data_IF_005388413442
#
_entry.id   IF_005388413442
#
_cell.length_a   1.000
_cell.length_b   1.000
_cell.length_c   1.000
_cell.angle_alpha   90.00
_cell.angle_beta   90.00
_cell.angle_gamma   90.00
#
_symmetry.space_group_name_H-M   'P 1'
#
loop_
_entity.id
_entity.type
_entity.pdbx_description
1 polymer ?
#
# COMPACT_ATOMS: atom_id res chain seq x y z
N UNK A 1 -0.79 13.67 3.88
CA UNK A 1 -0.32 14.75 5.28
C UNK A 1 0.91 14.10 5.80
N UNK A 2 0.81 12.31 5.76
CA UNK A 2 2.48 12.17 6.43
C UNK A 2 3.86 11.64 5.56
N UNK A 3 3.09 12.78 4.39
CA UNK A 3 4.63 12.09 3.18
C UNK A 3 5.96 13.29 4.14
N UNK A 4 6.67 12.37 4.31
CA UNK A 4 8.16 13.45 5.30
C UNK A 4 8.20 13.67 6.52
N UNK A 5 6.96 13.12 7.32
CA UNK A 5 6.90 13.02 8.79
C UNK A 5 7.08 12.02 9.30
N UNK A 6 7.94 11.71 10.39
CA UNK A 6 8.01 10.79 11.31
C UNK A 6 6.96 9.96 12.00
N UNK A 7 7.14 9.03 12.32
CA UNK A 7 5.83 7.88 12.96
C UNK A 7 5.12 8.94 14.34
N UNK A 8 6.58 9.28 14.64
CA UNK A 8 6.11 9.96 16.39
C UNK A 8 5.76 11.51 15.94
N UNK A 9 6.33 11.66 15.07
CA UNK A 9 5.45 13.43 14.62
C UNK A 9 4.13 13.54 14.13
N UNK A 10 3.68 11.94 13.68
CA UNK A 10 2.48 11.78 13.66
C UNK A 10 1.22 11.20 14.32
N UNK A 11 1.95 10.70 15.30
CA UNK A 11 1.45 10.27 16.44
C UNK A 11 0.96 11.67 17.99
N UNK A 12 2.07 12.60 17.79
CA UNK A 12 1.92 13.68 18.45
C UNK A 12 0.75 14.86 17.27
N UNK A 13 0.80 14.86 16.51
CA UNK A 13 0.12 15.27 15.88
C UNK A 13 -1.59 14.79 15.43
N UNK A 14 -2.00 13.80 15.50
CA UNK A 14 -2.94 12.74 16.23
C UNK A 14 -3.37 12.86 17.16
N UNK A 15 -2.93 13.49 17.81
CA UNK A 15 -3.01 13.20 19.40
C UNK A 15 -3.51 11.85 19.81
N UNK A 16 -2.36 10.80 19.19
CA UNK A 16 -2.35 9.75 19.83
C UNK A 16 -1.20 9.37 21.11
N UNK A 17 -0.26 10.00 21.13
CA UNK A 17 0.58 10.31 21.92
C UNK A 17 0.17 10.99 23.43
N UNK A 18 -0.72 11.70 23.31
CA UNK A 18 -0.98 12.26 24.77
C UNK A 18 -2.11 11.45 24.87
N UNK A 19 -3.35 10.70 24.17
CA UNK A 19 -3.82 9.62 24.89
C UNK A 19 -3.23 8.44 25.52
N UNK A 20 -2.23 8.22 24.79
CA UNK A 20 -1.58 7.14 25.59
C UNK A 20 -0.72 7.92 26.84
N UNK A 21 -0.07 8.76 26.80
CA UNK A 21 0.32 9.53 28.25
C UNK A 21 -0.78 9.67 29.24
N UNK A 22 -1.83 10.36 28.95
CA UNK A 22 -3.44 10.22 29.65
C UNK A 22 -3.56 8.86 30.50
N UNK A 23 -3.25 7.97 29.83
CA UNK A 23 -3.79 6.58 29.83
C UNK A 23 -2.78 5.90 30.89
N UNK A 24 -1.52 6.89 31.24
CA UNK A 24 -0.41 6.39 32.16
C UNK A 24 0.68 5.09 31.33
N UNK A 25 0.24 5.42 30.16
CA UNK A 25 1.38 4.53 28.78
C UNK A 25 2.63 5.26 28.82
N UNK A 26 3.40 4.53 28.06
CA UNK A 26 4.37 5.18 27.22
C UNK A 26 4.46 4.71 25.83
N UNK A 27 5.01 5.64 24.71
CA UNK A 27 4.37 5.32 23.42
C UNK A 27 6.34 6.02 22.88
N UNK A 28 6.54 4.89 21.86
CA UNK A 28 7.33 4.51 21.15
C UNK A 28 7.54 4.46 19.71
N UNK A 29 8.04 5.51 18.91
CA UNK A 29 8.53 5.45 17.44
C UNK A 29 9.22 4.31 17.22
N UNK A 30 8.71 3.11 16.38
CA UNK A 30 8.87 2.13 16.03
C UNK A 30 10.48 2.17 15.48
N UNK A 31 10.30 3.04 14.44
CA UNK A 31 11.36 3.48 13.79
C UNK A 31 12.64 3.78 14.25
N UNK A 32 12.54 4.25 15.68
CA UNK A 32 13.71 4.63 16.60
C UNK A 32 14.11 3.30 17.67
N UNK A 33 12.95 2.52 18.01
CA UNK A 33 13.33 1.20 18.60
C UNK A 33 14.35 0.61 18.84
N UNK A 34 15.08 -0.08 19.75
CA UNK A 34 16.18 -1.21 19.45
C UNK A 34 15.94 -2.18 18.53
N UNK A 35 16.75 -2.55 17.43
CA UNK A 35 15.93 -3.76 16.75
C UNK A 35 17.14 -4.60 16.48
N UNK A 36 17.00 -5.88 16.55
CA UNK A 36 17.64 -7.52 16.58
C UNK A 36 17.26 -7.89 14.63
N UNK A 37 18.16 -8.47 14.62
CA UNK A 37 18.09 -9.30 12.84
C UNK A 37 17.21 -10.82 13.36
N UNK A 38 16.48 -10.63 12.68
CA UNK A 38 15.78 -12.50 13.48
C UNK A 38 15.62 -13.39 12.03
N UNK A 39 15.70 -14.03 12.19
CA UNK A 39 15.46 -15.49 11.26
C UNK A 39 13.96 -15.89 10.89
N UNK A 40 13.36 -15.90 10.03
CA UNK A 40 12.22 -16.11 9.90
C UNK A 40 12.10 -17.49 9.48
N UNK A 41 11.82 -18.41 10.77
CA UNK A 41 11.33 -20.04 10.37
C UNK A 41 10.63 -20.51 9.45
N UNK A 42 10.44 -21.19 8.36
CA UNK A 42 9.64 -21.34 7.58
C UNK A 42 9.24 -19.89 6.32
N UNK A 43 9.75 -19.10 6.65
CA UNK A 43 9.58 -18.02 5.86
C UNK A 43 9.98 -18.13 4.07
N UNK A 44 9.24 -18.24 3.69
CA UNK A 44 9.22 -18.50 2.28
C UNK A 44 9.66 -17.26 0.85
N UNK A 45 8.65 -16.25 1.12
CA UNK A 45 9.72 -14.81 0.55
C UNK A 45 10.52 -14.06 1.72
N UNK A 46 10.51 -14.28 2.71
CA UNK A 46 11.17 -13.34 3.85
C UNK A 46 11.89 -13.99 4.65
N UNK A 47 13.52 -14.33 4.71
CA UNK A 47 14.15 -15.55 5.30
C UNK A 47 14.51 -15.08 7.02
N UNK A 48 15.06 -13.67 6.42
CA UNK A 48 15.65 -12.57 7.56
C UNK A 48 14.98 -10.90 7.87
N UNK A 49 14.93 -10.63 8.60
CA UNK A 49 14.43 -9.44 8.65
C UNK A 49 14.75 -8.60 10.25
N UNK A 50 15.29 -6.78 9.99
CA UNK A 50 15.44 -6.07 11.01
C UNK A 50 14.17 -6.18 12.00
N UNK A 51 13.96 -5.90 12.98
CA UNK A 51 12.49 -6.34 14.16
C UNK A 51 13.10 -5.51 15.36
N UNK A 52 12.01 -5.13 15.66
CA UNK A 52 11.95 -4.60 16.93
C UNK A 52 11.91 -5.08 18.31
N UNK A 53 12.93 -5.19 19.07
CA UNK A 53 13.45 -5.57 19.98
C UNK A 53 12.18 -5.62 20.80
N UNK A 54 11.56 -4.91 21.60
CA UNK A 54 10.74 -4.77 22.42
C UNK A 54 9.36 -5.41 22.25
N UNK A 55 9.35 -5.62 20.73
CA UNK A 55 8.30 -6.51 20.39
C UNK A 55 8.16 -8.19 21.20
N UNK A 56 9.20 -8.59 20.63
CA UNK A 56 9.82 -10.06 21.02
C UNK A 56 10.26 -10.15 22.25
N UNK A 57 10.15 -8.86 23.42
CA UNK A 57 10.50 -9.24 24.52
C UNK A 57 9.11 -8.88 25.37
N UNK A 58 8.28 -8.55 24.42
CA UNK A 58 6.76 -8.28 25.75
C UNK A 58 6.42 -9.73 26.11
N UNK A 59 5.98 -9.77 27.27
CA UNK A 59 5.19 -10.56 27.90
C UNK A 59 3.49 -10.55 27.08
N UNK A 60 3.25 -9.36 26.61
CA UNK A 60 2.10 -9.87 26.19
C UNK A 60 1.78 -8.23 24.81
N UNK A 61 1.87 -9.18 23.46
CA UNK A 61 1.45 -8.42 22.64
C UNK A 61 0.17 -8.21 21.26
N UNK A 62 -0.52 -6.84 22.39
CA UNK A 62 -1.32 -6.33 21.56
C UNK A 62 -1.46 -5.43 20.76
N UNK A 63 -2.52 -6.43 19.13
CA UNK A 63 -2.46 -5.79 17.97
C UNK A 63 -3.72 -4.69 17.95
N UNK A 64 -3.64 -3.41 17.31
CA UNK A 64 -4.58 -2.50 17.23
C UNK A 64 -4.69 -2.15 15.32
N UNK A 65 -5.28 -2.90 14.60
CA UNK A 65 -5.25 -3.18 13.18
C UNK A 65 -6.88 -2.06 13.15
N UNK A 66 -7.19 -1.26 12.18
CA UNK A 66 -8.16 -0.49 11.80
C UNK A 66 -8.86 -0.96 10.10
N UNK A 67 -10.10 -1.05 10.44
CA UNK A 67 -10.56 -1.69 9.17
C UNK A 67 -11.33 -1.18 8.17
N UNK A 68 -9.52 -1.24 6.66
CA UNK A 68 -9.97 -0.32 5.49
C UNK A 68 -9.98 -1.22 4.51
N UNK A 69 -10.03 -1.13 3.51
CA UNK A 69 -9.65 -1.58 2.02
C UNK A 69 -8.24 -1.01 1.77
N UNK A 70 -7.57 -1.91 1.10
CA UNK A 70 -6.46 -1.95 0.40
C UNK A 70 -5.80 -1.87 -1.17
N UNK A 71 -5.33 -1.28 -2.26
CA UNK A 71 -5.45 -1.75 -3.36
C UNK A 71 -4.27 -2.51 -3.66
N UNK A 72 -3.35 -3.12 -3.12
CA UNK A 72 -2.35 -4.17 -3.65
C UNK A 72 -2.60 -5.75 -2.26
N UNK A 73 -3.60 -5.71 -1.12
CA UNK A 73 -4.36 -6.63 -0.21
C UNK A 73 -5.65 -6.67 -0.21
N UNK A 74 -5.87 -6.19 -0.71
CA UNK A 74 -8.09 -6.34 -0.69
C UNK A 74 -8.39 -5.29 0.78
N UNK A 75 -7.75 -6.01 1.42
CA UNK A 75 -8.01 -5.38 3.39
C UNK A 75 -6.39 -4.85 3.66
N UNK A 76 -7.08 -4.20 4.83
CA UNK A 76 -5.64 -3.59 5.43
C UNK A 76 -5.45 -4.66 7.09
N UNK A 77 -6.00 -5.63 7.80
CA UNK A 77 -6.72 -6.11 8.98
C UNK A 77 -5.49 -6.63 10.01
N UNK A 78 -5.54 -7.05 10.70
CA UNK A 78 -4.51 -7.78 11.70
C UNK A 78 -3.15 -8.64 11.11
N UNK A 79 -3.25 -9.22 10.43
CA UNK A 79 -1.64 -9.33 9.55
C UNK A 79 -1.20 -8.50 8.70
N UNK A 80 -1.68 -7.71 8.16
CA UNK A 80 -1.10 -6.69 7.65
C UNK A 80 -0.30 -5.88 8.21
N UNK A 81 -1.20 -5.85 9.43
CA UNK A 81 -1.00 -4.41 10.73
C UNK A 81 0.22 -4.61 11.27
N UNK A 82 0.90 -6.10 11.09
CA UNK A 82 2.82 -6.29 11.48
C UNK A 82 3.61 -5.72 10.23
N UNK A 83 3.07 -5.16 9.15
CA UNK A 83 3.82 -4.96 8.26
C UNK A 83 4.84 -3.60 8.58
N UNK A 84 3.88 -2.66 9.94
CA UNK A 84 4.17 -1.41 10.36
C UNK A 84 5.52 -1.49 11.22
N UNK A 85 6.08 -2.97 11.72
CA UNK A 85 7.19 -3.19 12.36
C UNK A 85 7.94 -2.74 11.63
N UNK A 86 8.24 -3.04 10.46
CA UNK A 86 9.39 -3.29 9.35
C UNK A 86 10.06 -1.67 9.46
N UNK A 87 11.34 -1.70 8.95
CA UNK A 87 11.93 -0.39 8.73
C UNK A 87 10.82 0.24 7.33
N UNK A 88 11.12 1.55 7.09
CA UNK A 88 10.50 1.87 5.97
C UNK A 88 11.03 1.02 4.40
N UNK A 89 12.74 1.18 4.45
CA UNK A 89 12.98 0.86 3.34
C UNK A 89 12.40 -0.99 2.90
N UNK A 90 12.51 -1.94 4.16
CA UNK A 90 12.47 -3.22 3.90
C UNK A 90 10.12 -3.07 4.07
N UNK A 91 9.85 -2.15 4.13
CA UNK A 91 8.18 -2.09 3.86
C UNK A 91 8.23 -1.58 2.00
N UNK A 92 9.05 -1.02 2.07
CA UNK A 92 8.89 -0.22 0.61
C UNK A 92 9.69 -1.19 -0.50
N UNK A 93 10.16 -2.16 -0.28
CA UNK A 93 10.97 -3.23 -1.35
C UNK A 93 10.36 -4.24 -1.20
N UNK A 94 9.71 -4.49 -0.19
CA UNK A 94 8.32 -5.65 -0.15
C UNK A 94 7.05 -5.76 -1.04
N UNK A 95 6.79 -4.82 -1.59
CA UNK A 95 5.69 -4.13 -2.64
C UNK A 95 5.80 -5.03 -3.69
N UNK A 96 6.43 -5.91 -3.81
CA UNK A 96 6.63 -7.00 -5.12
C UNK A 96 5.49 -7.89 -5.42
N UNK A 97 5.15 -8.59 -5.91
CA UNK A 97 4.40 -9.65 -6.31
C UNK A 97 4.30 -10.74 -5.09
N UNK A 98 4.44 -11.03 -4.64
CA UNK A 98 4.74 -12.01 -3.03
C UNK A 98 4.24 -11.31 -2.01
N UNK A 99 3.92 -10.25 -1.58
CA UNK A 99 3.94 -9.21 -1.12
C UNK A 99 2.95 -9.70 0.02
N UNK A 100 1.63 -10.46 -0.34
CA UNK A 100 0.96 -11.27 0.76
C UNK A 100 1.77 -12.42 1.39
N UNK A 101 2.49 -12.81 1.00
CA UNK A 101 3.57 -13.89 1.60
C UNK A 101 4.54 -13.59 2.23
N UNK A 102 4.88 -12.18 1.83
CA UNK A 102 5.94 -11.54 2.67
C UNK A 102 4.97 -10.74 4.33
N UNK A 103 4.01 -10.68 4.50
CA UNK A 103 3.59 -10.58 4.73
C UNK A 103 3.36 -11.05 6.13
N UNK A 104 2.63 -12.42 5.72
CA UNK A 104 2.52 -13.83 6.34
C UNK A 104 3.91 -14.26 7.01
N UNK A 105 5.20 -14.48 6.05
CA UNK A 105 6.39 -14.28 6.76
C UNK A 105 6.91 -13.45 7.91
N UNK A 106 6.28 -12.37 7.46
CA UNK A 106 6.64 -11.65 9.43
C UNK A 106 5.83 -12.10 11.07
N UNK A 107 4.22 -12.36 10.33
CA UNK A 107 3.88 -12.79 11.52
C UNK A 107 4.35 -14.12 11.82
N UNK A 108 5.08 -14.99 11.32
CA UNK A 108 5.54 -15.88 11.52
C UNK A 108 6.35 -15.59 12.98
N UNK A 109 7.28 -14.51 12.84
CA UNK A 109 8.26 -14.44 14.51
C UNK A 109 7.45 -13.83 15.23
N UNK A 110 6.29 -13.57 15.48
CA UNK A 110 5.68 -12.99 16.84
C UNK A 110 4.28 -12.66 16.26
N UNK A 111 3.51 -13.71 16.46
CA UNK A 111 1.69 -13.37 16.34
C UNK A 111 1.63 -12.62 17.57
N UNK A 112 0.84 -11.86 17.41
CA UNK A 112 -0.18 -11.01 18.36
C UNK A 112 -0.76 -11.89 19.65
N UNK A 113 -0.78 -11.77 20.71
CA UNK A 113 -1.37 -12.40 21.86
C UNK A 113 -3.14 -12.23 21.61
N UNK A 114 -3.24 -10.64 21.51
CA UNK A 114 -4.38 -10.39 21.41
C UNK A 114 -4.85 -9.37 20.21
N UNK A 115 -5.70 -9.49 19.82
CA UNK A 115 -5.93 -8.44 18.50
C UNK A 115 -7.33 -7.68 19.10
N UNK A 116 -7.23 -6.27 18.56
CA UNK A 116 -8.41 -5.62 19.21
C UNK A 116 -8.60 -4.54 17.66
N UNK A 117 -9.35 -5.20 16.99
CA UNK A 117 -9.68 -4.53 15.70
C UNK A 117 -10.93 -3.15 15.58
N UNK A 118 -9.94 -2.00 15.35
CA UNK A 118 -10.65 -0.49 15.29
C UNK A 118 -11.31 -0.71 14.24
N UNK A 119 -12.97 -1.29 14.05
CA UNK A 119 -13.94 -0.55 13.09
C UNK A 119 -15.14 0.44 13.50
N UNK A 120 -14.57 1.08 14.62
CA UNK A 120 -15.86 2.20 14.99
C UNK A 120 -15.85 3.36 13.11
N UNK A 121 -14.89 3.33 12.40
CA UNK A 121 -14.78 4.03 11.24
C UNK A 121 -14.23 3.11 10.62
N UNK A 122 -14.26 2.80 9.60
CA UNK A 122 -13.69 1.76 8.68
C UNK A 122 -13.45 2.95 7.44
N UNK A 123 -12.98 2.05 6.13
CA UNK A 123 -12.22 2.59 4.65
C UNK A 123 -12.77 1.88 4.00
N UNK A 124 -13.39 2.47 2.94
CA UNK A 124 -13.39 1.74 1.68
C UNK A 124 -12.62 2.36 0.46
N UNK A 125 -13.15 1.73 -0.68
CA UNK A 125 -12.55 2.09 -1.99
C UNK A 125 -11.58 1.75 -2.19
N UNK A 126 -10.95 3.55 -2.53
CA UNK A 126 -9.18 2.70 -3.06
C UNK A 126 -8.52 2.78 -1.95
N UNK A 127 -9.11 2.68 -0.32
CA UNK A 127 -8.47 2.72 0.54
C UNK A 127 -7.63 2.89 1.22
N UNK A 128 -6.53 2.79 2.35
CA UNK A 128 -5.21 3.45 2.50
C UNK A 128 -4.53 3.95 1.37
N UNK A 129 -4.54 5.45 1.73
CA UNK A 129 -4.43 6.63 0.98
C UNK A 129 -5.01 7.82 1.08
N UNK A 130 -5.24 8.39 -0.02
CA UNK A 130 -5.80 9.97 -0.31
C UNK A 130 -7.21 9.87 -1.07
N UNK A 131 -7.72 8.86 -1.86
CA UNK A 131 -8.93 8.47 -2.68
C UNK A 131 -10.17 7.12 -1.40
N UNK A 132 -9.35 6.88 -0.63
CA UNK A 132 -10.65 5.98 0.45
C UNK A 132 -11.76 6.91 0.93
N UNK A 133 -13.07 6.42 1.44
CA UNK A 133 -14.14 7.12 1.56
C UNK A 133 -14.74 6.31 3.12
N UNK A 134 -15.05 7.00 4.33
CA UNK A 134 -15.00 6.19 5.18
C UNK A 134 -15.87 5.76 5.48
N UNK A 135 -16.56 4.71 6.16
CA UNK A 135 -17.54 4.10 6.76
C UNK A 135 -18.03 3.88 8.06
N UNK A 136 -18.72 4.07 8.68
CA UNK A 136 -18.95 4.42 10.03
C UNK A 136 -19.95 3.03 9.96
N UNK A 137 -18.79 2.02 10.87
CA UNK A 137 -19.15 0.45 11.27
C UNK A 137 -19.79 0.81 12.53
N UNK A 138 -19.13 1.50 13.24
CA UNK A 138 -19.69 0.96 15.10
C UNK A 138 -19.27 -0.12 15.72
N UNK A 139 -18.45 -0.75 15.02
CA UNK A 139 -17.94 -2.10 15.84
C UNK A 139 -16.39 -2.32 15.87
N UNK A 140 -16.22 -2.91 17.39
CA UNK A 140 -14.82 -3.27 17.75
C UNK A 140 -14.68 -4.83 17.72
N UNK A 141 -13.58 -6.02 17.25
CA UNK A 141 -13.97 -6.86 17.10
C UNK A 141 -12.74 -7.66 18.07
N UNK A 142 -12.24 -8.50 18.64
CA UNK A 142 -11.43 -9.04 19.25
C UNK A 142 -10.88 -10.23 19.40
N UNK A 143 -10.22 -10.82 19.82
CA UNK A 143 -9.70 -12.13 19.91
C UNK A 143 -8.31 -12.62 19.51
N UNK A 144 -8.34 -14.02 19.68
CA UNK A 144 -6.62 -14.61 19.65
C UNK A 144 -6.17 -14.82 18.51
N UNK A 145 -6.90 -15.14 17.95
CA UNK A 145 -6.21 -15.35 16.34
C UNK A 145 -6.95 -14.65 15.30
N UNK A 146 -5.61 -14.26 14.49
CA UNK A 146 -5.19 -13.22 13.69
C UNK A 146 -5.83 -13.62 12.42
N UNK A 147 -6.18 -15.02 12.13
CA UNK A 147 -6.38 -15.04 10.79
C UNK A 147 -8.14 -15.19 11.17
N UNK A 148 -8.63 -15.95 12.22
CA UNK A 148 -10.11 -15.80 12.38
C UNK A 148 -10.42 -14.45 12.32
N UNK A 149 -9.68 -13.05 13.35
CA UNK A 149 -10.35 -11.97 12.76
C UNK A 149 -10.18 -11.22 11.67
N UNK A 150 -9.14 -11.92 10.49
CA UNK A 150 -9.05 -11.05 8.59
C UNK A 150 -10.53 -11.91 8.51
N UNK A 151 -10.59 -13.05 9.12
CA UNK A 151 -11.82 -13.81 8.03
C UNK A 151 -13.08 -12.93 8.64
N UNK A 152 -13.35 -12.97 10.06
CA UNK A 152 -14.81 -12.23 10.61
C UNK A 152 -14.74 -11.10 10.12
N UNK A 153 -14.00 -9.82 10.13
CA UNK A 153 -13.85 -8.64 9.39
C UNK A 153 -13.77 -8.63 8.30
N UNK A 154 -13.37 -9.66 7.14
CA UNK A 154 -13.61 -9.32 6.01
C UNK A 154 -15.34 -9.64 5.06
N UNK A 155 -16.02 -10.46 5.83
CA UNK A 155 -17.08 -11.00 5.89
C UNK A 155 -18.36 -9.56 6.55
N UNK A 156 -17.60 -9.35 7.29
CA UNK A 156 -18.74 -7.91 8.13
C UNK A 156 -18.34 -6.44 7.04
N UNK A 157 -17.08 -6.30 5.87
CA UNK A 157 -16.80 -5.83 5.38
C UNK A 157 -17.91 -6.16 3.82
N UNK A 158 -18.69 -7.20 3.76
CA UNK A 158 -19.45 -7.79 2.64
C UNK A 158 -18.50 -8.13 1.39
N UNK A 159 -17.02 -8.94 1.88
CA UNK A 159 -16.06 -10.13 1.19
C UNK A 159 -16.97 -11.40 2.08
N UNK A 160 -17.59 -12.34 1.59
CA UNK A 160 -18.09 -13.33 1.92
C UNK A 160 -17.75 -14.57 1.80
N UNK A 161 -16.72 -14.58 0.27
CA UNK A 161 -15.46 -15.23 0.74
C UNK A 161 -14.22 -15.17 1.34
N UNK A 162 -13.62 -14.80 2.53
CA UNK A 162 -12.36 -14.28 3.06
C UNK A 162 -11.16 -14.84 2.70
N UNK A 163 -10.99 -16.29 1.87
CA UNK A 163 -10.05 -16.96 1.07
C UNK A 163 -9.45 -16.11 -0.09
N UNK A 164 -10.39 -15.23 -0.63
CA UNK A 164 -10.04 -14.30 -1.52
C UNK A 164 -9.00 -13.30 -1.23
N UNK A 165 -8.83 -13.19 0.16
CA UNK A 165 -7.81 -12.20 0.33
C UNK A 165 -6.43 -12.81 0.84
N UNK A 166 -5.63 -12.32 0.38
CA UNK A 166 -4.28 -13.28 -0.28
C UNK A 166 -3.59 -13.56 1.49
N UNK A 167 -3.91 -13.12 2.19
CA UNK A 167 -2.57 -12.51 3.30
C UNK A 167 -3.33 -13.70 4.32
N UNK A 168 -4.72 -13.32 4.29
CA UNK A 168 -5.47 -14.51 5.02
C UNK A 168 -5.48 -15.85 4.94
N UNK A 169 -5.76 -16.13 3.48
CA UNK A 169 -5.81 -17.49 2.75
C UNK A 169 -4.21 -17.87 2.80
N UNK A 170 -3.14 -17.15 2.92
CA UNK A 170 -1.53 -17.85 2.90
C UNK A 170 -1.97 -18.20 4.35
N UNK A 171 -1.90 -17.37 5.17
CA UNK A 171 -2.07 -17.31 6.38
C UNK A 171 -2.41 -18.77 7.12
N UNK A 172 -3.88 -18.98 6.78
CA UNK A 172 -4.31 -19.99 7.25
C UNK A 172 -3.73 -21.20 6.62
N UNK A 173 -3.21 -21.09 5.42
CA UNK A 173 -2.51 -22.33 4.99
C UNK A 173 -0.89 -23.02 5.70
N UNK A 174 -0.33 -21.62 5.60
CA UNK A 174 0.99 -21.82 6.73
C UNK A 174 0.33 -22.40 8.61
N UNK A 175 -0.84 -22.59 8.45
CA UNK A 175 -1.27 -22.13 9.98
C UNK A 175 -1.09 -21.44 11.14
N UNK A 176 -1.09 -20.55 10.58
CA UNK A 176 -1.11 -19.17 11.88
C UNK A 176 -2.58 -19.19 12.29
N UNK A 177 -3.43 -19.94 11.94
CA UNK A 177 -5.18 -19.59 12.68
C UNK A 177 -5.92 -19.87 11.51
N UNK A 178 -7.56 -19.76 11.69
CA UNK A 178 -8.28 -20.63 10.46
C UNK A 178 -8.97 -19.48 10.07
N UNK A 179 -9.16 -19.62 9.04
CA UNK A 179 -9.61 -18.92 8.06
C UNK A 179 -11.26 -19.58 7.62
N UNK A 180 -11.60 -20.50 8.25
CA UNK A 180 -12.74 -21.41 8.22
C UNK A 180 -13.90 -20.81 8.86
N UNK A 181 -15.18 -20.47 8.55
CA UNK A 181 -15.56 -19.55 9.66
C UNK A 181 -16.98 -20.75 10.52
N UNK A 182 -16.50 -21.98 10.02
CA UNK A 182 -17.44 -22.81 10.98
C UNK A 182 -16.90 -23.32 12.13
N UNK A 183 -15.39 -23.06 11.99
CA UNK A 183 -14.82 -23.22 13.08
C UNK A 183 -14.41 -21.91 14.15
N UNK A 184 -14.87 -20.94 13.60
CA UNK A 184 -14.76 -19.65 14.50
C UNK A 184 -16.20 -19.69 15.13
N UNK A 185 -15.82 -19.20 16.25
CA UNK A 185 -17.42 -18.71 17.21
C UNK A 185 -17.40 -17.23 17.76
N UNK A 186 -18.27 -16.57 16.98
CA UNK A 186 -18.47 -15.27 16.81
C UNK A 186 -19.58 -14.95 18.32
N UNK A 187 -18.80 -14.42 19.48
CA UNK A 187 -19.80 -13.59 20.68
C UNK A 187 -20.19 -12.10 19.90
N UNK A 188 -21.14 -11.95 21.11
CA UNK A 188 -21.53 -10.68 20.66
C UNK A 188 -22.99 -10.81 19.26
N UNK A 189 -22.51 -9.68 18.46
CA UNK A 189 -23.27 -9.41 17.47
C UNK A 189 -22.72 -10.46 16.18
N UNK A 190 -23.88 -10.38 14.92
CA UNK A 190 -23.37 -11.63 13.88
C UNK A 190 -22.86 -10.93 13.29
N UNK A 191 -22.03 -11.48 12.34
CA UNK A 191 -21.86 -10.58 10.90
C UNK A 191 -22.47 -10.52 10.57
N UNK A 192 -23.89 -11.09 10.09
CA UNK A 192 -25.04 -10.24 9.12
C UNK A 192 -25.51 -9.14 9.96
N UNK A 193 -25.75 -9.09 11.25
CA UNK A 193 -25.99 -7.90 11.88
C UNK A 193 -25.76 -6.35 11.54
N UNK A 194 -23.93 -6.24 11.27
CA UNK A 194 -23.07 -5.42 11.51
C UNK A 194 -22.44 -5.15 9.99
N UNK A 195 -23.20 -6.19 8.72
CA UNK A 195 -22.42 -6.50 7.37
C UNK A 195 -22.74 -5.12 7.30
N UNK A 196 -22.00 -4.83 6.80
CA UNK A 196 -22.23 -3.55 5.41
C UNK A 196 -21.19 -3.76 4.03
N UNK A 197 -21.51 -3.71 2.62
CA UNK A 197 -20.90 -4.13 1.53
C UNK A 197 -20.04 -2.55 1.50
N UNK A 198 -18.67 -3.09 1.72
CA UNK A 198 -17.63 -1.88 1.19
C UNK A 198 -17.05 -2.01 -0.53
N UNK A 199 -17.23 -0.44 -0.55
CA UNK A 199 -16.53 -0.58 -2.17
C UNK A 199 -14.98 -0.81 -1.78
N UNK A 200 -15.00 -2.09 -2.97
CA UNK A 200 -13.44 -2.70 -2.88
C UNK A 200 -12.72 -1.62 -4.15
N UNK A 201 -11.39 -1.57 -3.91
CA UNK A 201 -10.89 -1.04 -5.07
C UNK A 201 -10.86 -1.35 -5.91
N UNK A 202 -10.49 -0.38 -7.29
CA UNK A 202 -11.06 -0.96 -8.62
C UNK A 202 -10.38 -1.99 -9.04
N UNK A 203 -9.41 -2.64 -8.86
CA UNK A 203 -7.96 -3.18 -9.32
C UNK A 203 -8.56 -4.60 -8.70
N UNK A 204 -9.93 -5.04 -7.82
CA UNK A 204 -10.19 -5.69 -7.25
C UNK A 204 -11.78 -6.11 -8.02
N UNK A 205 -12.13 -5.33 -8.71
CA UNK A 205 -13.52 -5.06 -9.05
C UNK A 205 -13.40 -5.54 -10.82
N UNK A 206 -12.52 -5.20 -11.12
CA UNK A 206 -12.41 -5.21 -12.71
C UNK A 206 -10.84 -5.91 -13.01
N UNK A 207 -10.37 -6.71 -13.96
CA UNK A 207 -9.09 -7.36 -14.12
C UNK A 207 -8.44 -5.65 -14.63
N UNK A 208 -7.14 -5.43 -14.17
CA UNK A 208 -6.56 -4.71 -13.97
C UNK A 208 -5.60 -4.00 -15.15
N UNK A 209 -5.98 -4.71 -16.36
CA UNK A 209 -5.38 -4.89 -17.04
C UNK A 209 -6.34 -3.28 -18.31
N UNK A 210 -7.49 -3.12 -18.02
CA UNK A 210 -8.63 -2.71 -18.39
C UNK A 210 -8.45 -0.98 -18.24
N UNK A 211 -7.23 -0.36 -17.22
CA UNK A 211 -7.30 0.63 -16.49
C UNK A 211 -6.06 1.14 -16.86
N UNK A 212 -5.20 0.31 -18.04
CA UNK A 212 -3.94 1.07 -18.87
C UNK A 212 -3.82 0.98 -20.01
N UNK A 213 -4.33 -0.68 -21.03
CA UNK A 213 -4.22 -0.54 -22.12
C UNK A 213 -5.30 0.11 -23.10
N UNK A 214 -5.11 0.97 -23.98
CA UNK A 214 -5.94 2.11 -24.59
C UNK A 214 -6.96 2.31 -23.97
N UNK A 215 -6.52 3.20 -22.80
CA UNK A 215 -7.22 4.18 -21.93
C UNK A 215 -7.21 6.02 -22.47
N UNK A 216 -6.01 6.26 -22.65
CA UNK A 216 -5.79 7.79 -22.89
C UNK A 216 -5.11 7.50 -24.43
N UNK A 217 -5.87 8.81 -25.42
CA UNK A 217 -5.25 8.70 -26.79
C UNK A 217 -3.79 9.39 -26.98
N UNK A 218 -3.56 10.08 -26.05
CA UNK A 218 -2.20 10.40 -26.13
C UNK A 218 -0.85 9.50 -25.76
N UNK A 219 -1.72 8.40 -25.40
CA UNK A 219 -0.50 7.46 -24.32
C UNK A 219 -0.57 6.11 -25.54
N UNK A 220 0.74 5.93 -26.14
CA UNK A 220 1.43 4.33 -26.51
C UNK A 220 1.71 3.60 -25.35
N UNK A 221 0.81 2.71 -24.88
CA UNK A 221 1.45 1.32 -23.79
C UNK A 221 2.01 0.55 -24.71
N UNK A 222 3.07 -0.28 -23.78
CA UNK A 222 3.32 -1.28 -24.74
C UNK A 222 4.12 -2.14 -23.23
N UNK A 223 3.24 -3.36 -22.58
CA UNK A 223 3.81 -4.14 -21.67
C UNK A 223 3.37 -5.40 -21.89
N UNK A 224 4.79 -5.92 -21.26
CA UNK A 224 5.12 -7.42 -21.04
C UNK A 224 5.20 -7.98 -19.80
N UNK A 225 4.84 -9.06 -19.77
CA UNK A 225 5.13 -9.56 -18.35
C UNK A 225 4.82 -8.61 -17.07
N UNK A 226 4.16 -7.56 -16.92
CA UNK A 226 4.16 -7.12 -15.90
C UNK A 226 3.13 -7.55 -14.69
N UNK A 227 3.73 -6.86 -13.69
CA UNK A 227 3.09 -7.60 -12.59
C UNK A 227 1.75 -6.49 -11.85
N UNK A 228 1.02 -7.00 -11.06
CA UNK A 228 0.27 -6.08 -10.25
C UNK A 228 0.60 -5.07 -10.06
N UNK A 229 1.62 -4.80 -9.31
CA UNK A 229 1.70 -3.47 -8.68
C UNK A 229 2.12 -2.33 -9.86
N UNK A 230 3.12 -3.15 -11.08
CA UNK A 230 3.70 -2.37 -12.31
C UNK A 230 2.09 -1.85 -12.92
N UNK A 231 1.28 -2.79 -13.26
CA UNK A 231 -0.18 -2.35 -13.23
C UNK A 231 -0.42 -0.93 -12.91
N UNK A 232 -0.92 -1.34 -11.44
CA UNK A 232 -1.30 -0.14 -10.76
C UNK A 232 -0.31 1.15 -10.64
N UNK A 233 0.94 1.06 -10.64
CA UNK A 233 1.69 1.98 -11.28
C UNK A 233 1.32 2.29 -12.45
N UNK A 234 1.27 2.19 -13.39
CA UNK A 234 1.26 2.35 -15.35
C UNK A 234 -0.17 2.95 -14.87
N UNK A 235 -1.20 2.81 -14.51
CA UNK A 235 -2.49 3.44 -14.37
C UNK A 235 -2.47 4.93 -13.85
N UNK A 236 -1.98 5.05 -12.51
CA UNK A 236 -1.39 6.30 -11.62
C UNK A 236 -0.56 7.20 -12.54
N UNK A 237 0.18 6.80 -13.51
CA UNK A 237 1.63 7.39 -14.39
C UNK A 237 0.76 7.87 -15.55
N UNK A 238 -0.59 7.16 -16.45
CA UNK A 238 -1.01 7.77 -17.09
C UNK A 238 -2.40 8.62 -17.13
N UNK A 239 -2.58 9.05 -15.61
CA UNK A 239 -3.57 9.53 -15.19
C UNK A 239 -3.20 11.08 -15.04
N UNK A 240 -1.39 10.80 -14.74
CA UNK A 240 -0.71 12.36 -14.75
C UNK A 240 -0.26 12.61 -16.35
N UNK A 241 0.47 11.87 -16.84
CA UNK A 241 0.45 11.78 -18.41
C UNK A 241 -0.40 12.50 -19.38
N UNK A 242 -1.79 12.32 -19.04
CA UNK A 242 -2.70 12.05 -19.86
C UNK A 242 -3.41 13.64 -19.88
N UNK A 243 -3.05 14.47 -19.02
CA UNK A 243 -3.46 16.07 -18.91
C UNK A 243 -2.78 16.68 -19.60
N UNK A 244 -1.20 16.02 -19.89
CA UNK A 244 -0.20 16.62 -20.77
C UNK A 244 -0.59 17.21 -22.25
N UNK A 245 -0.63 17.96 -23.05
CA UNK A 245 -1.27 18.12 -24.14
C UNK A 245 0.13 17.42 -25.21
N UNK A 246 0.94 16.31 -24.73
CA UNK A 246 1.78 15.51 -25.60
C UNK A 246 1.52 14.13 -25.82
N UNK A 247 1.93 13.06 -27.07
CA UNK A 247 1.97 11.89 -26.99
C UNK A 247 2.98 11.44 -26.11
N UNK A 248 3.26 10.45 -25.04
CA UNK A 248 3.96 10.17 -24.54
C UNK A 248 3.83 7.88 -25.02
N UNK A 249 5.12 7.73 -25.23
CA UNK A 249 5.08 5.89 -24.95
C UNK A 249 5.62 5.46 -23.29
N UNK A 250 4.94 4.35 -22.86
CA UNK A 250 4.79 3.71 -21.87
C UNK A 250 5.67 2.01 -22.26
N UNK A 251 6.81 1.99 -21.68
CA UNK A 251 7.46 0.39 -21.86
C UNK A 251 7.61 -0.05 -20.91
N UNK A 252 6.62 -0.98 -20.40
CA UNK A 252 6.44 -1.68 -19.35
C UNK A 252 7.02 -3.23 -18.76
N UNK A 253 7.27 -3.60 -17.66
CA UNK A 253 7.50 -4.84 -17.21
C UNK A 253 8.25 -5.94 -18.17
N UNK A 254 8.20 -7.20 -18.11
CA UNK A 254 9.55 -8.19 -18.84
C UNK A 254 9.18 -8.09 -20.21
N UNK A 255 10.10 -7.73 -21.44
CA UNK A 255 10.09 -8.07 -22.68
C UNK A 255 8.47 -7.97 -23.42
N UNK A 256 8.63 -6.51 -23.19
CA UNK A 256 7.32 -5.69 -23.91
C UNK A 256 7.45 -5.73 -25.32
N UNK A 257 6.61 -6.32 -26.30
CA UNK A 257 7.01 -5.93 -27.88
C UNK A 257 6.10 -5.30 -28.34
N UNK A 258 7.24 -4.46 -28.89
CA UNK A 258 7.16 -3.05 -29.44
C UNK A 258 6.84 -3.57 -31.55
N UNK A 259 6.50 -2.93 -32.19
CA UNK A 259 6.77 -3.10 -33.94
C UNK A 259 7.96 -3.17 -34.14
N UNK A 260 8.08 -3.85 -35.71
CA UNK A 260 9.59 -3.61 -36.59
C UNK A 260 9.94 -2.37 -36.78
N UNK A 261 10.73 -1.80 -36.44
CA UNK A 261 11.21 -0.44 -36.77
C UNK A 261 10.68 0.99 -35.87
N UNK A 262 10.15 0.58 -34.63
CA UNK A 262 9.94 1.05 -33.76
C UNK A 262 10.78 2.28 -33.03
N UNK A 263 10.67 3.51 -33.65
CA UNK A 263 12.02 4.89 -33.38
C UNK A 263 10.39 5.43 -32.68
N UNK A 264 10.33 5.53 -31.28
CA UNK A 264 9.45 6.65 -30.53
C UNK A 264 10.07 7.53 -30.16
N UNK A 265 9.41 9.01 -30.10
CA UNK A 265 9.97 9.97 -29.50
C UNK A 265 11.03 9.38 -28.04
N UNK A 266 11.81 10.08 -28.19
CA UNK A 266 12.72 9.82 -26.94
C UNK A 266 13.02 10.39 -25.30
N UNK A 267 12.31 11.65 -25.79
CA UNK A 267 11.80 13.03 -25.08
C UNK A 267 10.66 12.08 -24.21
N UNK A 268 9.76 11.42 -24.26
CA UNK A 268 8.06 11.61 -24.38
C UNK A 268 8.27 9.57 -24.12
N UNK A 269 9.63 8.95 -24.58
CA UNK A 269 9.14 7.74 -24.05
C UNK A 269 9.73 7.56 -22.66
N UNK A 270 9.00 6.49 -21.79
CA UNK A 270 9.49 6.18 -20.06
C UNK A 270 9.58 4.73 -20.13
N UNK A 271 10.50 4.46 -19.45
CA UNK A 271 10.65 2.74 -18.67
C UNK A 271 9.74 2.83 -17.63
N UNK A 272 8.90 1.84 -17.04
CA UNK A 272 8.41 1.79 -15.67
C UNK A 272 9.23 0.13 -15.20
N UNK A 273 9.98 0.37 -14.46
CA UNK A 273 10.56 -0.95 -13.59
C UNK A 273 11.69 -1.24 -13.83
N UNK A 274 12.18 -1.96 -13.26
CA UNK A 274 13.69 -2.74 -12.77
C UNK A 274 13.67 -3.80 -14.70
N UNK A 275 12.62 -4.26 -14.29
CA UNK A 275 12.16 -5.36 -15.59
C UNK A 275 12.36 -4.76 -17.07
N UNK A 276 11.76 -3.49 -17.16
CA UNK A 276 11.71 -2.78 -17.94
C UNK A 276 13.12 -2.17 -18.96
N UNK A 277 13.83 -1.82 -18.00
CA UNK A 277 15.19 -1.49 -17.93
C UNK A 277 16.10 -2.62 -18.12
N UNK A 278 15.20 -3.92 -18.43
CA UNK A 278 16.42 -4.92 -18.17
C UNK A 278 16.07 -5.62 -19.42
N UNK A 279 15.28 -5.13 -20.23
CA UNK A 279 14.76 -5.28 -21.80
C UNK A 279 15.71 -5.47 -23.00
N UNK A 280 15.96 -6.67 -23.81
CA UNK A 280 17.23 -6.71 -24.33
C UNK A 280 16.56 -6.56 -25.95
N UNK A 281 17.03 -6.20 -27.17
CA UNK A 281 16.63 -5.87 -28.62
C UNK A 281 16.43 -4.31 -28.83
N UNK A 282 15.32 -4.33 -29.53
CA UNK A 282 15.28 -2.98 -30.20
C UNK A 282 14.88 -1.76 -29.03
N UNK A 283 14.71 -2.70 -27.49
CA UNK A 283 14.83 -1.51 -27.01
C UNK A 283 15.39 -1.23 -25.79
N UNK A 284 16.37 -2.07 -25.77
CA UNK A 284 17.65 -2.08 -25.10
C UNK A 284 18.49 -0.83 -26.22
N UNK A 285 18.17 -0.79 -27.35
CA UNK A 285 18.91 0.20 -28.32
C UNK A 285 18.27 1.92 -28.56
N UNK A 286 17.25 1.50 -27.81
CA UNK A 286 15.73 2.88 -27.45
C UNK A 286 16.97 3.41 -26.33
N UNK A 287 17.26 2.75 -25.32
CA UNK A 287 17.56 2.78 -23.73
C UNK A 287 18.94 3.53 -23.88
N UNK A 288 19.83 2.99 -25.15
CA UNK A 288 20.94 3.10 -24.87
C UNK A 288 21.15 4.61 -25.71
N UNK A 289 19.92 5.03 -26.62
CA UNK A 289 20.16 6.07 -27.38
C UNK A 289 19.66 7.10 -26.19
N UNK A 290 18.79 6.78 -25.58
CA UNK A 290 18.13 7.69 -24.75
C UNK A 290 19.77 8.59 -23.79
N UNK A 291 20.15 7.65 -23.04
CA UNK A 291 21.41 7.27 -22.04
C UNK A 291 22.52 8.13 -22.76
N UNK A 292 22.71 8.11 -24.02
CA UNK A 292 23.70 9.26 -24.93
C UNK A 292 23.25 10.62 -25.08
N UNK A 293 22.09 10.86 -24.97
CA UNK A 293 21.57 11.94 -25.25
C UNK A 293 21.26 12.56 -23.91
N UNK A 294 21.60 11.84 -22.50
CA UNK A 294 21.20 12.60 -21.14
C UNK A 294 19.55 12.78 -20.86
N UNK A 295 18.62 11.88 -21.45
CA UNK A 295 17.29 11.41 -20.78
C UNK A 295 17.49 10.90 -20.56
N UNK A 296 16.84 10.62 -19.21
CA UNK A 296 16.42 9.83 -18.44
C UNK A 296 15.10 9.77 -18.01
N UNK A 297 14.66 9.09 -18.96
CA UNK A 297 12.97 8.75 -18.36
C UNK A 297 12.87 7.14 -17.87
N UNK A 298 13.61 7.09 -16.99
CA UNK A 298 14.00 5.83 -16.72
C UNK A 298 13.34 5.66 -14.84
N UNK A 299 11.95 5.14 -14.96
CA UNK A 299 10.73 5.20 -13.76
C UNK A 299 11.10 3.83 -12.91
N UNK A 300 12.68 3.49 -12.42
CA UNK A 300 12.98 2.12 -11.91
C UNK A 300 12.13 1.78 -10.68
N UNK A 301 12.96 0.79 -10.03
CA UNK A 301 11.94 -0.15 -9.03
C UNK A 301 11.67 -1.57 -8.73
N UNK A 302 11.88 -2.09 -8.03
CA UNK A 302 10.92 -3.27 -8.01
C UNK A 302 10.39 -3.67 -6.67
N UNK A 303 8.95 -2.97 -6.29
CA UNK A 303 8.75 -2.35 -7.19
C UNK A 303 8.92 -0.84 -7.46
N UNK A 304 8.35 -0.01 -8.93
CA UNK A 304 8.28 1.09 -9.35
C UNK A 304 7.37 2.01 -8.54
N UNK A 305 7.70 2.38 -6.99
CA UNK A 305 6.62 2.78 -6.57
C UNK A 305 6.70 4.08 -5.84
N UNK A 306 6.94 5.17 -5.15
CA UNK A 306 7.37 6.59 -4.23
C UNK A 306 7.90 6.97 -5.08
N UNK A 307 9.44 6.48 -5.51
CA UNK A 307 10.51 7.49 -5.81
C UNK A 307 10.45 7.71 -7.36
N UNK A 308 9.69 6.59 -8.34
CA UNK A 308 9.43 6.36 -9.71
C UNK A 308 8.15 7.59 -9.80
N UNK A 309 7.15 7.77 -9.25
CA UNK A 309 6.26 8.82 -8.80
C UNK A 309 7.20 10.06 -8.34
N UNK A 310 7.86 10.59 -7.79
CA UNK A 310 9.09 11.60 -7.17
C UNK A 310 9.35 11.87 -8.50
N UNK A 311 10.24 10.53 -9.13
CA UNK A 311 11.07 11.24 -10.47
C UNK A 311 10.32 11.58 -11.62
N UNK A 312 8.93 11.06 -12.23
CA UNK A 312 8.46 11.32 -12.54
C UNK A 312 7.53 13.16 -12.74
N UNK A 313 7.44 12.88 -11.49
CA UNK A 313 7.37 14.91 -11.04
C UNK A 313 8.52 15.83 -11.42
N UNK A 314 9.12 14.83 -11.10
CA UNK A 314 10.78 16.12 -11.08
C UNK A 314 11.22 16.10 -12.65
N UNK A 315 10.79 15.20 -13.33
CA UNK A 315 10.70 15.34 -15.24
C UNK A 315 10.06 16.03 -15.77
N UNK A 316 8.98 15.86 -14.83
CA UNK A 316 7.74 16.95 -15.64
C UNK A 316 7.87 18.44 -15.19
N UNK A 317 8.09 19.07 -13.80
CA UNK A 317 8.53 19.81 -13.52
C UNK A 317 9.68 20.58 -14.84
N UNK A 318 10.88 20.09 -14.91
CA UNK A 318 11.76 20.23 -15.22
C UNK A 318 11.37 20.51 -16.96
N UNK A 319 10.70 19.75 -17.08
CA UNK A 319 10.18 20.05 -18.60
C UNK A 319 8.92 21.09 -19.19
N UNK A 320 8.76 22.01 -17.57
CA UNK A 320 7.61 23.27 -17.39
C UNK A 320 6.36 22.50 -18.15
N UNK A 321 5.89 21.28 -17.78
CA UNK A 321 4.07 20.43 -17.95
C UNK A 321 3.85 20.76 -16.45
N UNK A 322 4.26 20.88 -15.54
CA UNK A 322 3.82 20.97 -13.99
C UNK A 322 4.62 22.20 -13.49
N UNK A 323 3.85 22.97 -11.66
CA UNK A 323 5.27 23.47 -11.61
C UNK A 323 5.15 22.77 -9.89
N UNK A 324 6.26 23.18 -9.45
CA UNK A 324 7.02 23.09 -7.82
C UNK A 324 5.40 23.48 -6.64
N UNK A 325 5.31 24.32 -7.41
CA UNK A 325 3.71 24.99 -6.47
C UNK A 325 2.53 24.38 -6.51
N UNK A 326 2.18 23.90 -7.42
CA UNK A 326 1.39 22.71 -7.73
C UNK A 326 0.75 21.58 -6.66
N UNK A 327 2.71 21.01 -6.77
CA UNK A 327 2.25 20.09 -5.75
C UNK A 327 2.38 20.35 -4.37
N UNK A 328 2.67 21.64 -3.50
CA UNK A 328 3.16 22.05 -2.83
C UNK A 328 1.43 22.69 -2.50
N UNK A 329 0.46 22.73 -3.32
CA UNK A 329 -0.31 23.30 -3.07
C UNK A 329 -1.33 22.20 -2.63
N UNK A 330 -1.44 21.17 -3.61
CA UNK A 330 -2.11 19.81 -3.29
C UNK A 330 -1.59 19.32 -2.28
N UNK A 331 -0.47 19.23 -2.35
CA UNK A 331 0.25 18.72 -0.50
C UNK A 331 -0.73 19.13 1.07
N UNK A 332 -0.60 20.46 0.45
CA UNK A 332 -1.35 21.90 1.78
C UNK A 332 -2.94 21.37 2.14
N UNK A 333 -3.62 21.51 0.51
CA UNK A 333 -4.80 20.83 0.62
C UNK A 333 -5.44 19.57 0.91
N UNK A 334 -4.38 18.29 0.93
CA UNK A 334 -4.65 17.49 1.53
C UNK A 334 -4.56 17.53 2.81
N UNK A 335 -3.84 18.05 2.81
CA UNK A 335 -3.87 18.21 4.68
C UNK A 335 -4.75 18.78 5.74
N UNK A 336 -5.11 20.27 4.84
CA UNK A 336 -6.59 20.66 5.13
C UNK A 336 -7.57 20.10 5.29
N UNK A 337 -8.07 19.29 3.88
CA UNK A 337 -9.16 17.95 4.27
C UNK A 337 -8.78 17.32 5.51
N UNK A 338 -8.04 16.87 5.54
CA UNK A 338 -7.96 15.71 6.69
C UNK A 338 -8.23 16.39 8.19
N UNK A 339 -7.34 17.91 8.52
CA UNK A 339 -7.59 18.53 9.62
C UNK A 339 -9.33 19.46 9.65
N UNK A 340 -9.96 19.65 8.65
CA UNK A 340 -11.50 19.72 8.39
C UNK A 340 -12.08 18.85 8.70
N UNK A 341 -11.77 17.34 8.24
CA UNK A 341 -12.93 16.19 8.65
C UNK A 341 -12.49 16.17 10.03
N UNK A 342 -11.61 15.96 11.28
CA UNK A 342 -11.07 15.79 12.19
C UNK A 342 -12.03 16.93 12.99
N UNK A 343 -11.66 18.11 12.93
CA UNK A 343 -12.78 19.11 13.37
C UNK A 343 -14.51 19.09 13.34
N UNK A 344 -14.50 18.39 12.03
CA UNK A 344 -16.21 17.85 11.58
C UNK A 344 -16.32 16.55 12.75
N UNK A 345 -15.59 16.09 13.50
CA UNK A 345 -15.64 15.05 14.62
C UNK A 345 -15.66 15.35 15.82
N UNK A 346 -15.21 16.59 16.40
CA UNK A 346 -14.85 17.22 17.30
C UNK A 346 -14.27 18.46 17.36
N UNK A 347 -14.89 19.80 17.49
CA UNK A 347 -14.95 20.36 17.23
C UNK A 347 -14.03 20.95 18.18
N UNK A 348 -13.49 20.69 19.27
CA UNK A 348 -12.28 20.99 19.91
C UNK A 348 -11.34 20.60 19.72
N UNK A 349 -11.11 19.22 18.65
CA UNK A 349 -9.69 19.19 18.40
C UNK A 349 -8.94 20.12 17.06
N UNK A 350 -7.90 20.43 18.08
CA UNK A 350 -6.85 20.95 17.31
C UNK A 350 -5.36 20.53 16.85
N UNK A 351 -4.98 20.35 15.56
CA UNK A 351 -3.58 19.82 15.47
C UNK A 351 -2.53 20.10 16.08
N UNK A 352 -1.47 18.69 17.01
CA UNK A 352 -0.52 19.78 17.51
C UNK A 352 0.40 19.53 16.72
N UNK A 353 0.51 20.78 16.01
CA UNK A 353 1.27 21.16 14.95
C UNK A 353 3.09 21.48 15.45
#
# INVERSE_FOLDING_TARGET
>A
MARGLGSMEVMKLLGVKKAVEDAGGEIIGLEDAEKVVVDIRGGRALHRVSYPRVVLDADCFINIPAMKTHTMTMVTLAIKNLQGLLDEKDRYFSHRDDLDQHMVDINKIRLPDFIILDGLIGMEGMGAGEAGSPVEMGVIMAGEDPVSIDSIASMCMGIDNPLIVGTTRIAAHDGLGTANPFEIEVKGNTVEEVKKKFLLPFNYTQPINTFVTGVYPNIDLYIGGACPTCWLMTALIEITLAKIPERFTLIVGIDPKVPPGFSPDLEHTFFLGDCAMSTSGDLKEIRNAMLLKGIDNFLGGCPPYEPALVKLEAILVKKGYISEHDLVEKAREHQKKFFDYYKGQDETWEPDL
#
